data_IF_718611566624
#
_entry.id   IF_718611566624
#
_cell.length_a   1.000
_cell.length_b   1.000
_cell.length_c   1.000
_cell.angle_alpha   90.00
_cell.angle_beta   90.00
_cell.angle_gamma   90.00
#
_symmetry.space_group_name_H-M   'P 1'
#
loop_
_entity.id
_entity.type
_entity.pdbx_description
1 polymer ?
#
# COMPACT_ATOMS: atom_id res chain seq x y z
N UNK A 1 -5.85 5.64 -15.34
CA UNK A 1 -6.14 4.42 -15.49
C UNK A 1 -5.11 3.91 -14.29
N UNK A 2 -5.83 3.30 -13.31
CA UNK A 2 -4.72 2.97 -12.27
C UNK A 2 -3.65 1.80 -13.09
N UNK A 3 -2.40 1.74 -12.97
CA UNK A 3 -1.59 0.12 -13.77
C UNK A 3 -0.71 -0.16 -12.67
N UNK A 4 -0.19 -1.51 -12.68
CA UNK A 4 0.84 -1.77 -12.05
C UNK A 4 1.83 -2.33 -12.90
N UNK A 5 2.77 -2.41 -12.27
CA UNK A 5 4.56 -2.94 -13.46
C UNK A 5 4.63 -4.20 -12.83
N UNK A 6 4.43 -4.67 -11.64
CA UNK A 6 5.08 -5.89 -10.84
C UNK A 6 3.93 -6.31 -9.49
N UNK A 7 4.21 -7.51 -9.07
CA UNK A 7 4.15 -7.91 -7.84
C UNK A 7 5.18 -8.81 -7.30
N UNK A 8 4.93 -8.31 -6.07
CA UNK A 8 5.99 -9.48 -5.11
C UNK A 8 5.46 -9.63 -3.92
N UNK A 9 5.99 -10.74 -2.86
CA UNK A 9 5.79 -11.62 -2.10
C UNK A 9 6.74 -10.85 -1.08
N UNK A 10 6.44 -9.77 -0.18
CA UNK A 10 6.98 -9.41 0.94
C UNK A 10 6.04 -9.49 2.28
N UNK A 11 7.56 -9.51 2.91
CA UNK A 11 7.25 -9.72 5.28
C UNK A 11 7.49 -8.14 5.57
N UNK A 12 7.42 -7.20 5.03
CA UNK A 12 8.02 -6.34 5.94
C UNK A 12 7.12 -5.31 5.87
N UNK A 13 6.36 -5.37 4.75
CA UNK A 13 5.36 -4.10 4.16
C UNK A 13 4.43 -3.92 5.29
N UNK A 14 3.87 -4.99 5.63
CA UNK A 14 2.95 -4.57 6.83
C UNK A 14 2.91 -5.50 7.99
N UNK A 15 2.95 -5.06 8.93
CA UNK A 15 3.42 -6.39 10.25
C UNK A 15 2.82 -7.75 10.64
N UNK A 16 3.50 -8.37 10.74
CA UNK A 16 2.95 -9.89 11.24
C UNK A 16 2.12 -10.31 9.87
N UNK A 17 2.21 -10.05 8.76
CA UNK A 17 1.63 -10.29 7.27
C UNK A 17 2.48 -10.58 5.88
N UNK A 18 2.16 -11.80 5.62
CA UNK A 18 2.65 -12.33 3.89
C UNK A 18 1.74 -11.32 2.94
N UNK A 19 2.12 -10.19 2.29
CA UNK A 19 1.71 -9.40 1.59
C UNK A 19 2.18 -9.93 0.18
N UNK A 20 1.25 -9.59 -0.65
CA UNK A 20 0.98 -9.14 -2.32
C UNK A 20 1.08 -8.03 -2.35
N UNK A 21 2.29 -7.65 -2.69
CA UNK A 21 2.69 -6.35 -2.60
C UNK A 21 2.45 -5.80 -3.98
N UNK A 22 1.56 -5.14 -4.22
CA UNK A 22 1.02 -4.91 -5.97
C UNK A 22 1.43 -3.20 -6.34
N UNK A 23 2.91 -3.10 -7.19
CA UNK A 23 3.44 -2.00 -7.54
C UNK A 23 2.81 -1.08 -8.47
N UNK A 24 2.45 0.14 -7.97
CA UNK A 24 1.91 0.57 -8.92
C UNK A 24 2.38 2.22 -9.72
N UNK A 25 2.20 2.03 -10.88
CA UNK A 25 3.05 3.31 -11.97
C UNK A 25 2.77 4.44 -11.65
N UNK A 26 2.88 5.64 -12.14
CA UNK A 26 2.23 7.69 -12.39
C UNK A 26 2.55 7.89 -11.39
N UNK A 27 3.56 7.31 -10.55
CA UNK A 27 3.70 8.17 -8.94
C UNK A 27 4.17 9.33 -9.22
N UNK A 28 3.13 10.54 -9.08
CA UNK A 28 2.74 11.82 -9.41
C UNK A 28 4.53 12.24 -7.77
N UNK A 29 4.65 11.85 -6.81
CA UNK A 29 5.22 12.18 -5.80
C UNK A 29 7.51 12.74 -6.33
N UNK A 30 7.70 11.68 -6.78
CA UNK A 30 8.28 11.95 -7.70
C UNK A 30 9.92 11.76 -6.68
N UNK A 31 9.81 11.28 -5.31
CA UNK A 31 10.70 11.93 -4.09
C UNK A 31 12.22 11.71 -4.57
N UNK A 32 13.37 12.63 -4.28
CA UNK A 32 14.45 12.43 -4.41
C UNK A 32 14.88 11.27 -3.83
N UNK A 33 15.80 10.78 -4.46
CA UNK A 33 16.54 9.57 -3.97
C UNK A 33 15.51 8.47 -4.02
N UNK A 34 13.97 8.58 -4.20
CA UNK A 34 13.57 7.21 -4.24
C UNK A 34 13.86 5.96 -5.27
N UNK A 35 13.61 4.69 -4.56
CA UNK A 35 13.76 3.48 -4.62
C UNK A 35 13.54 2.50 -5.85
N UNK A 36 12.55 3.16 -6.06
CA UNK A 36 11.23 2.65 -7.15
C UNK A 36 11.29 3.93 -8.48
N UNK A 37 12.01 4.25 -8.63
CA UNK A 37 12.18 5.44 -9.85
C UNK A 37 10.95 4.69 -11.03
N UNK A 38 11.39 3.62 -11.21
CA UNK A 38 11.03 2.95 -12.78
C UNK A 38 9.29 2.90 -12.45
N UNK A 39 8.43 3.50 -10.85
CA UNK A 39 6.90 3.66 -11.15
C UNK A 39 6.71 4.82 -11.67
N UNK A 40 7.70 6.17 -11.51
CA UNK A 40 7.14 7.67 -12.17
C UNK A 40 6.70 7.70 -13.47
N UNK A 41 6.68 6.70 -14.01
CA UNK A 41 6.69 6.83 -15.44
C UNK A 41 5.05 6.05 -15.28
N UNK A 42 4.21 5.82 -16.80
CA UNK A 42 2.42 5.72 -16.55
C UNK A 42 3.04 4.57 -17.41
N UNK A 43 3.37 3.47 -16.71
CA UNK A 43 3.62 2.03 -17.48
C UNK A 43 2.74 1.28 -17.13
N UNK A 44 2.89 -0.22 -17.19
CA UNK A 44 2.62 -1.46 -16.85
C UNK A 44 1.10 -2.03 -17.24
N UNK A 45 0.55 -2.72 -16.81
CA UNK A 45 -0.48 -3.34 -17.17
C UNK A 45 -1.88 -2.46 -15.97
N UNK A 46 -3.20 -2.77 -16.90
CA UNK A 46 -4.60 -2.13 -15.95
C UNK A 46 -4.51 -2.83 -14.73
N UNK A 47 -4.74 -2.30 -14.00
CA UNK A 47 -5.29 -3.22 -12.19
C UNK A 47 -6.79 -2.64 -12.59
N UNK A 48 -7.42 -4.53 -13.03
CA UNK A 48 -8.82 -4.21 -12.66
C UNK A 48 -9.16 -5.10 -11.59
N UNK A 49 -10.42 -5.36 -11.37
CA UNK A 49 -10.71 -6.68 -10.38
C UNK A 49 -10.49 -7.99 -11.04
N UNK A 50 -10.56 -8.53 -12.19
CA UNK A 50 -10.26 -9.43 -12.66
C UNK A 50 -8.73 -9.81 -12.76
N UNK A 51 -7.77 -8.54 -13.08
CA UNK A 51 -6.51 -8.48 -12.54
C UNK A 51 -6.09 -8.78 -11.02
N UNK A 52 -6.43 -8.68 -10.19
CA UNK A 52 -6.24 -8.71 -8.78
C UNK A 52 -7.33 -10.01 -8.67
N UNK A 53 -8.21 -10.43 -9.26
CA UNK A 53 -8.54 -12.40 -8.74
C UNK A 53 -7.50 -12.85 -9.59
N UNK A 54 -7.04 -12.82 -10.76
CA UNK A 54 -6.10 -13.98 -11.26
C UNK A 54 -4.90 -13.72 -10.63
N UNK A 55 -4.86 -12.61 -10.25
CA UNK A 55 -3.07 -12.50 -8.59
C UNK A 55 -3.78 -13.26 -7.27
N UNK A 56 -4.91 -13.53 -7.82
CA UNK A 56 -5.18 -14.07 -5.85
C UNK A 56 -4.91 -15.29 -6.16
N UNK A 57 -5.97 -15.98 -7.38
CA UNK A 57 -5.56 -17.63 -7.70
C UNK A 57 -4.16 -17.80 -8.17
N UNK A 58 -3.49 -17.31 -8.78
CA UNK A 58 -1.78 -17.52 -8.33
C UNK A 58 -1.38 -17.45 -6.96
N UNK A 59 -1.73 -17.19 -5.96
CA UNK A 59 -0.83 -16.94 -4.87
C UNK A 59 -1.90 -16.75 -3.55
N UNK A 60 -3.08 -17.68 -3.66
CA UNK A 60 -4.22 -18.21 -2.52
C UNK A 60 -3.88 -18.79 -1.45
N UNK A 61 -3.60 -19.87 -1.09
CA UNK A 61 -2.87 -20.37 -0.06
C UNK A 61 -0.91 -19.82 0.66
N UNK A 62 -0.70 -18.35 0.39
CA UNK A 62 0.39 -17.95 0.65
C UNK A 62 0.23 -16.52 1.00
N UNK A 63 -0.78 -16.01 1.06
CA UNK A 63 -1.08 -14.67 0.95
C UNK A 63 -1.94 -14.25 2.25
N UNK A 64 -1.58 -13.43 3.49
CA UNK A 64 -3.06 -12.78 4.23
C UNK A 64 -3.28 -11.37 4.21
N UNK A 65 -2.63 -10.48 3.07
CA UNK A 65 -2.71 -9.27 3.09
C UNK A 65 -2.81 -8.97 1.30
N UNK A 66 -2.99 -8.20 0.97
CA UNK A 66 -2.92 -7.15 -0.45
C UNK A 66 -2.34 -5.97 -0.06
N UNK A 67 -0.97 -5.23 -0.78
CA UNK A 67 -0.65 -3.96 -0.67
C UNK A 67 -0.47 -3.32 -1.49
N UNK A 68 -1.20 -1.88 -1.68
CA UNK A 68 -1.33 -1.26 -2.63
C UNK A 68 0.23 -0.36 -2.77
N UNK A 69 1.01 -0.45 -3.64
CA UNK A 69 2.25 0.50 -3.44
C UNK A 69 2.34 1.59 -4.12
N UNK A 70 2.01 2.45 -4.14
CA UNK A 70 1.60 4.07 -4.83
C UNK A 70 0.21 4.16 -5.17
N UNK A 71 -0.09 4.25 -6.40
CA UNK A 71 -1.57 4.77 -6.79
C UNK A 71 -1.94 6.21 -6.35
N UNK A 72 -0.93 7.29 -5.75
CA UNK A 72 -1.19 8.23 -5.78
C UNK A 72 -1.61 9.58 -6.64
N UNK A 73 -1.86 8.87 -7.53
CA UNK A 73 -2.36 9.47 -9.14
C UNK A 73 -4.40 9.56 -9.01
N UNK A 74 -4.45 8.30 -8.84
CA UNK A 74 -5.90 7.92 -8.49
C UNK A 74 -6.40 7.30 -7.00
N UNK A 75 -6.12 8.13 -6.24
CA UNK A 75 -6.73 7.75 -5.08
C UNK A 75 -8.54 7.00 -4.77
N UNK A 76 -9.21 7.55 -5.56
CA UNK A 76 -10.41 7.07 -5.59
C UNK A 76 -10.04 5.25 -6.30
N UNK A 77 -9.83 5.34 -7.13
CA UNK A 77 -9.73 4.04 -7.75
C UNK A 77 -8.67 2.75 -6.56
N UNK A 78 -7.81 3.48 -5.60
CA UNK A 78 -7.61 2.44 -4.69
C UNK A 78 -8.32 2.67 -3.84
N UNK A 79 -9.26 3.41 -3.50
CA UNK A 79 -10.42 3.11 -2.36
C UNK A 79 -11.21 2.14 -3.16
N UNK A 80 -11.73 2.45 -4.32
CA UNK A 80 -12.91 1.30 -4.83
C UNK A 80 -12.10 -0.09 -4.84
N UNK A 81 -10.97 -0.23 -5.19
CA UNK A 81 -10.50 -1.68 -5.39
C UNK A 81 -10.31 -2.25 -3.31
N UNK A 82 -9.82 -1.03 -2.56
CA UNK A 82 -10.00 -1.80 -1.61
C UNK A 82 -11.14 -2.10 -1.10
N UNK A 83 -12.57 -1.33 -1.38
CA UNK A 83 -13.65 -1.78 -0.94
C UNK A 83 -14.00 -3.44 -1.82
N UNK A 84 -14.17 -3.58 -2.89
CA UNK A 84 -14.23 -4.77 -3.64
C UNK A 84 -13.50 -5.92 -2.84
N UNK A 85 -12.03 -5.60 -2.23
CA UNK A 85 -11.28 -6.73 -1.92
C UNK A 85 -11.78 -7.31 -0.64
N UNK A 86 -12.58 -6.22 0.43
CA UNK A 86 -13.04 -6.02 1.45
C UNK A 86 -14.12 -6.88 1.91
N UNK A 87 -15.00 -6.85 0.49
CA UNK A 87 -16.78 -7.44 0.16
C UNK A 87 -16.12 -8.56 -0.63
N UNK A 88 -15.12 -9.28 -0.85
CA UNK A 88 -15.17 -10.28 -1.85
C UNK A 88 -14.05 -11.48 -0.86
N UNK A 89 -12.93 -10.70 -0.24
CA UNK A 89 -12.00 -11.28 0.57
C UNK A 89 -11.56 -11.11 1.25
N UNK A 90 -12.98 -11.51 2.29
CA UNK A 90 -12.71 -10.95 3.91
C UNK A 90 -11.89 -11.17 4.60
N UNK A 91 -11.45 -12.27 4.18
CA UNK A 91 -10.10 -12.92 5.11
C UNK A 91 -8.71 -12.51 4.82
N UNK A 92 -8.29 -11.45 3.40
CA UNK A 92 -7.50 -11.14 3.35
C UNK A 92 -7.46 -9.37 4.29
N UNK A 93 -6.26 -8.74 4.52
CA UNK A 93 -5.96 -7.43 4.53
C UNK A 93 -5.73 -6.49 3.71
N UNK A 94 -6.33 -5.24 3.46
CA UNK A 94 -5.92 -4.74 2.70
C UNK A 94 -5.19 -3.06 2.95
N UNK A 95 -3.65 -3.33 2.69
CA UNK A 95 -2.57 -2.45 3.18
C UNK A 95 -2.82 -1.21 2.06
N UNK A 96 -2.31 -0.13 2.43
CA UNK A 96 -2.11 0.97 1.33
C UNK A 96 -0.69 1.86 1.59
N UNK A 97 0.06 2.19 0.72
CA UNK A 97 1.22 2.85 1.07
C UNK A 97 1.34 3.81 0.19
N UNK A 98 0.85 5.50 0.58
CA UNK A 98 0.78 6.65 -0.27
C UNK A 98 2.45 7.54 -0.13
N UNK A 99 3.01 7.95 -0.63
CA UNK A 99 3.65 8.49 -0.68
C UNK A 99 3.45 10.38 -0.24
N UNK A 100 2.38 10.68 -0.40
CA UNK A 100 1.45 11.72 0.40
C UNK A 100 2.04 12.24 1.52
N UNK A 101 1.66 13.17 2.22
CA UNK A 101 1.91 13.49 3.88
C UNK A 101 0.90 13.62 4.01
N UNK A 102 -0.50 13.88 3.55
CA UNK A 102 -1.77 13.51 3.72
C UNK A 102 -2.89 12.64 3.05
N UNK A 103 -3.54 12.30 3.24
CA UNK A 103 -4.56 11.13 3.27
C UNK A 103 -6.00 12.22 1.84
N UNK A 104 -6.15 11.43 0.77
CA UNK A 104 -6.57 11.89 -0.10
C UNK A 104 -8.06 11.91 0.42
N UNK A 105 -8.97 13.12 0.38
CA UNK A 105 -10.51 13.03 0.96
C UNK A 105 -11.44 12.12 -0.09
N UNK A 106 -11.15 10.85 -0.94
CA UNK A 106 -11.51 10.11 -1.43
C UNK A 106 -11.49 8.58 -0.89
N UNK A 107 -10.30 9.08 -0.13
CA UNK A 107 -10.26 7.59 0.93
C UNK A 107 -10.59 7.24 1.95
N UNK A 108 -11.45 6.31 1.95
CA UNK A 108 -12.40 5.81 3.13
C UNK A 108 -11.73 4.56 3.65
N UNK A 109 -11.32 5.29 4.78
CA UNK A 109 -10.59 4.24 6.16
C UNK A 109 -11.26 3.03 6.52
N UNK A 110 -12.58 2.91 6.88
CA UNK A 110 -13.21 1.60 6.21
C UNK A 110 -12.70 0.46 5.54
N UNK A 111 -12.05 0.75 4.43
CA UNK A 111 -11.79 -0.22 3.38
C UNK A 111 -10.42 -0.74 3.69
N UNK A 112 -9.93 -0.39 4.53
CA UNK A 112 -8.42 -0.70 4.65
C UNK A 112 -8.10 -1.08 6.21
N UNK A 113 -6.93 -1.91 6.37
CA UNK A 113 -6.55 -2.66 7.31
C UNK A 113 -5.13 -1.72 7.82
N UNK A 114 -4.32 -1.56 7.23
CA UNK A 114 -2.85 -0.89 7.09
C UNK A 114 -2.88 0.46 6.30
N UNK A 115 -2.73 1.63 6.83
CA UNK A 115 -1.95 2.80 5.75
C UNK A 115 -0.69 2.86 6.07
N UNK A 116 0.52 3.16 5.52
CA UNK A 116 1.54 3.68 5.66
C UNK A 116 1.31 4.97 4.47
N UNK A 117 2.28 6.03 4.99
CA UNK A 117 2.12 7.62 4.68
C UNK A 117 3.17 7.93 5.23
N UNK A 118 4.00 9.09 3.82
CA UNK A 118 4.96 9.81 3.94
C UNK A 118 5.59 9.79 2.83
N UNK A 119 6.34 10.75 2.47
CA UNK A 119 7.75 10.71 1.29
C UNK A 119 8.64 10.00 1.69
N UNK A 120 9.36 9.12 0.80
CA UNK A 120 10.45 8.71 1.28
C UNK A 120 11.14 9.64 1.37
N UNK A 121 11.97 10.04 2.16
CA UNK A 121 13.04 10.89 2.82
C UNK A 121 14.67 10.68 2.52
N UNK A 122 15.45 10.05 1.89
CA UNK A 122 16.25 10.10 2.02
C UNK A 122 17.32 9.43 3.59
N UNK A 123 17.40 10.91 4.02
CA UNK A 123 18.22 11.13 4.83
C UNK A 123 17.64 10.48 6.26
N UNK A 124 16.22 10.31 6.39
CA UNK A 124 15.62 10.06 7.12
C UNK A 124 14.74 8.37 7.67
N UNK A 125 15.15 7.85 6.90
CA UNK A 125 15.01 6.35 6.21
C UNK A 125 13.79 6.05 6.12
N UNK A 126 13.48 4.60 5.89
CA UNK A 126 12.21 3.83 6.10
C UNK A 126 11.81 3.89 7.41
N UNK A 127 10.38 3.09 7.64
CA UNK A 127 9.69 2.93 9.23
C UNK A 127 10.88 2.28 9.72
N UNK A 128 12.10 1.57 9.32
CA UNK A 128 13.30 0.90 10.55
C UNK A 128 13.69 1.66 10.86
N UNK A 129 13.80 3.03 10.57
CA UNK A 129 14.55 3.95 11.26
C UNK A 129 13.83 4.74 12.27
N UNK A 130 14.05 4.86 13.43
CA UNK A 130 13.50 5.41 14.24
C UNK A 130 13.57 7.24 13.57
N UNK A 131 14.07 8.04 13.25
CA UNK A 131 14.06 9.35 12.75
C UNK A 131 12.86 9.34 11.24
N UNK A 132 12.71 8.37 10.57
CA UNK A 132 11.83 8.43 9.92
C UNK A 132 10.04 9.14 9.95
N UNK A 133 10.40 10.20 8.88
CA UNK A 133 8.93 10.86 8.68
C UNK A 133 7.62 9.77 8.34
N UNK A 134 7.93 8.85 7.44
CA UNK A 134 6.64 7.81 7.47
C UNK A 134 6.34 7.36 8.56
N UNK A 135 5.09 7.15 8.91
CA UNK A 135 3.65 6.18 9.39
C UNK A 135 3.11 5.07 9.37
N UNK A 136 3.14 4.25 9.83
CA UNK A 136 2.36 2.91 9.85
C UNK A 136 1.12 3.15 10.63
N UNK A 137 0.10 3.17 9.82
CA UNK A 137 -1.20 3.06 10.90
C UNK A 137 -1.86 1.95 10.51
N UNK A 138 -2.21 1.60 11.92
CA UNK A 138 -3.80 0.35 11.61
C UNK A 138 -5.08 1.18 12.19
N UNK A 139 -5.71 0.63 11.20
CA UNK A 139 -7.38 1.67 11.23
C UNK A 139 -8.04 0.21 12.15
N UNK A 140 -8.52 1.08 13.25
CA UNK A 140 -9.41 0.15 13.75
C UNK A 140 -11.14 0.19 13.60
N UNK A 141 -11.73 -0.43 14.61
CA UNK A 141 -13.21 -0.76 14.04
C UNK A 141 -14.06 0.54 14.31
N UNK A 142 -13.05 1.49 15.04
CA UNK A 142 -14.01 2.43 15.49
C UNK A 142 -13.04 3.52 14.02
N UNK A 143 -13.01 3.23 12.79
CA UNK A 143 -12.63 3.63 11.96
C UNK A 143 -11.52 4.77 12.38
N UNK A 144 -10.48 4.69 13.18
CA UNK A 144 -9.66 5.91 13.53
C UNK A 144 -8.43 4.54 13.35
N UNK A 145 -6.93 5.99 12.90
CA UNK A 145 -5.80 5.46 12.58
C UNK A 145 -5.52 5.57 14.11
N UNK A 146 -4.48 4.15 14.52
CA UNK A 146 -3.43 4.13 15.22
C UNK A 146 -2.58 4.12 14.61
N UNK A 147 -1.42 4.85 15.25
CA UNK A 147 0.27 4.92 14.95
C UNK A 147 0.77 3.13 15.25
N UNK A 148 1.45 2.61 14.84
CA UNK A 148 1.92 1.48 14.87
C UNK A 148 3.41 0.97 14.34
N UNK A 149 3.73 2.48 14.11
CA UNK A 149 5.09 2.84 13.67
C UNK A 149 6.46 2.29 14.28
N UNK A 150 6.16 1.62 15.63
CA UNK A 150 7.24 1.31 16.36
C UNK A 150 7.46 0.20 16.28
N UNK A 151 6.13 -0.56 15.84
CA UNK A 151 6.72 -2.17 15.87
C UNK A 151 7.95 -2.61 14.57
N UNK A 152 8.66 -1.78 13.61
CA UNK A 152 9.53 -1.77 12.71
C UNK A 152 10.66 -1.55 12.98
N UNK A 153 10.75 -0.99 14.37
CA UNK A 153 12.05 -0.65 15.08
C UNK A 153 12.60 -2.13 16.38
N UNK A 154 13.56 -2.54 15.70
CA UNK A 154 14.38 -2.98 16.18
C UNK A 154 14.49 -3.00 17.33
N UNK A 155 14.37 -3.85 18.35
CA UNK A 155 14.77 -3.79 19.72
C UNK A 155 16.00 -3.59 20.47
#
# INVERSE_FOLDING_TARGET
MLKFVDTDIVFQEFPDEVTLAINLSNCPCRCPGCHSTFLWKDVGNPLTTEAIEQMLAENSERITCIGFMGGDSEPEAINSLAAYIRTHHAELKVGWYTGRTTLSPDIQLPHFDYIKIGPYIRHLGGLDSRRTNQRMYRITKENKMNDITNLFWKK
#
